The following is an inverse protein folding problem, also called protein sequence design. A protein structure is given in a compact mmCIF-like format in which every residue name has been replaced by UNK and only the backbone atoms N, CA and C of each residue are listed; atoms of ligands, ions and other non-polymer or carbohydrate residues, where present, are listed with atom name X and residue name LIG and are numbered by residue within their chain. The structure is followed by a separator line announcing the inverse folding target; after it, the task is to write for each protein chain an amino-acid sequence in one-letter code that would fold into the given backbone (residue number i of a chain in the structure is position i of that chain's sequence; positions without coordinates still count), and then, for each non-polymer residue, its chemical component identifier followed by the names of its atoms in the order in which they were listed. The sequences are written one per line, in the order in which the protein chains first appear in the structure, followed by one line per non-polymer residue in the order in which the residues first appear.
data_IF_738618275296
#
_entry.id   IF_738618275296
#
_cell.length_a   1.000
_cell.length_b   1.000
_cell.length_c   1.000
_cell.angle_alpha   90.00
_cell.angle_beta   90.00
_cell.angle_gamma   90.00
#
_symmetry.space_group_name_H-M   'P 1'
#
loop_
_entity.id
_entity.type
_entity.pdbx_description
1 polymer ?
#
# COMPACT_ATOMS: atom_id res chain seq x y z
N UNK A 1 -50.86 -33.52 -53.86
CA UNK A 1 -50.21 -32.57 -52.98
C UNK A 1 -51.18 -33.18 -51.78
N UNK A 2 -50.78 -33.39 -50.21
CA UNK A 2 -51.20 -33.47 -49.38
C UNK A 2 -51.27 -34.79 -48.89
N UNK A 3 -50.44 -34.84 -48.12
CA UNK A 3 -49.89 -36.10 -46.51
C UNK A 3 -50.69 -35.88 -46.03
N UNK A 4 -51.36 -37.06 -44.89
CA UNK A 4 -51.43 -37.05 -43.51
C UNK A 4 -51.23 -38.72 -43.11
N UNK A 5 -49.86 -38.49 -42.63
CA UNK A 5 -49.76 -39.58 -41.47
C UNK A 5 -50.05 -38.86 -40.23
N UNK A 6 -50.70 -39.92 -39.44
CA UNK A 6 -50.82 -39.39 -37.57
C UNK A 6 -50.91 -40.83 -37.20
N UNK A 7 -50.37 -41.34 -35.88
CA UNK A 7 -49.00 -42.01 -35.58
C UNK A 7 -49.63 -42.82 -34.08
N UNK A 8 -48.10 -43.65 -33.25
CA UNK A 8 -47.77 -44.32 -32.63
C UNK A 8 -48.76 -45.08 -31.36
N UNK A 9 -48.03 -45.98 -30.85
CA UNK A 9 -48.63 -46.62 -29.82
C UNK A 9 -47.54 -47.16 -29.01
N UNK A 10 -46.07 -46.50 -28.31
CA UNK A 10 -45.49 -47.02 -26.90
C UNK A 10 -45.61 -48.23 -26.65
N UNK A 11 -44.38 -48.31 -25.56
CA UNK A 11 -43.95 -47.82 -24.47
C UNK A 11 -43.20 -48.59 -24.54
N UNK A 12 -41.98 -47.79 -23.44
CA UNK A 12 -40.58 -48.43 -23.46
C UNK A 12 -40.15 -47.27 -22.58
N UNK A 13 -40.10 -46.11 -23.03
CA UNK A 13 -38.91 -44.96 -22.49
C UNK A 13 -39.54 -43.61 -21.25
N UNK A 14 -40.13 -44.03 -20.83
CA UNK A 14 -40.95 -43.48 -19.57
C UNK A 14 -40.31 -43.53 -18.21
N UNK A 15 -39.87 -44.55 -17.72
CA UNK A 15 -39.42 -44.92 -16.81
C UNK A 15 -37.65 -44.26 -16.25
N UNK A 16 -36.92 -44.19 -17.21
CA UNK A 16 -35.64 -43.96 -17.18
C UNK A 16 -35.36 -42.21 -17.21
N UNK A 17 -37.07 -41.50 -17.47
CA UNK A 17 -36.82 -39.67 -17.59
C UNK A 17 -37.39 -39.28 -16.02
N UNK A 18 -37.46 -39.85 -15.13
CA UNK A 18 -38.50 -39.23 -14.12
C UNK A 18 -37.12 -39.05 -12.98
N UNK A 19 -35.96 -39.77 -12.90
CA UNK A 19 -35.29 -39.69 -12.18
C UNK A 19 -34.07 -38.70 -12.75
N UNK A 20 -33.81 -38.42 -13.43
CA UNK A 20 -32.90 -37.33 -13.96
C UNK A 20 -33.53 -35.77 -13.87
N UNK A 21 -34.76 -35.43 -13.89
CA UNK A 21 -35.11 -33.90 -13.50
C UNK A 21 -35.36 -33.69 -12.31
N UNK A 22 -35.58 -34.95 -11.31
CA UNK A 22 -35.64 -34.73 -9.71
C UNK A 22 -33.79 -34.43 -9.31
N UNK A 23 -33.49 -34.40 -9.43
CA UNK A 23 -31.69 -34.01 -9.59
C UNK A 23 -31.62 -32.89 -9.92
N UNK A 24 -31.92 -32.59 -10.70
CA UNK A 24 -31.65 -31.14 -11.48
C UNK A 24 -32.40 -30.26 -10.67
N UNK A 25 -33.97 -30.01 -10.26
CA UNK A 25 -34.32 -29.25 -9.73
C UNK A 25 -33.54 -29.21 -8.10
N UNK A 26 -32.89 -29.83 -7.17
CA UNK A 26 -31.83 -29.89 -6.50
C UNK A 26 -30.71 -28.72 -6.18
N UNK A 27 -30.16 -29.00 -7.06
CA UNK A 27 -28.91 -28.43 -7.14
C UNK A 27 -29.48 -26.80 -7.43
N UNK A 28 -30.42 -26.10 -8.13
CA UNK A 28 -30.74 -24.81 -8.36
C UNK A 28 -30.90 -24.60 -7.32
N UNK A 29 -31.92 -25.37 -6.63
CA UNK A 29 -32.43 -24.74 -5.02
C UNK A 29 -31.36 -23.88 -3.95
N UNK A 30 -30.38 -24.95 -3.97
CA UNK A 30 -28.89 -24.24 -3.08
C UNK A 30 -28.19 -23.32 -3.15
N UNK A 31 -28.18 -22.72 -4.69
CA UNK A 31 -27.48 -22.20 -5.35
C UNK A 31 -28.32 -20.52 -4.98
N UNK A 32 -29.27 -20.45 -4.34
CA UNK A 32 -30.35 -19.05 -4.04
C UNK A 32 -30.35 -18.81 -2.61
N UNK A 33 -29.61 -19.33 -1.47
CA UNK A 33 -29.62 -19.39 -0.06
C UNK A 33 -27.99 -19.14 0.56
N UNK A 34 -27.45 -18.51 -0.71
CA UNK A 34 -25.93 -18.66 0.28
C UNK A 34 -25.95 -17.28 1.24
N UNK A 35 -25.48 -17.91 2.45
CA UNK A 35 -25.52 -16.49 2.86
C UNK A 35 -24.44 -15.03 2.35
N UNK A 36 -25.20 -14.29 2.54
CA UNK A 36 -24.60 -12.72 1.84
C UNK A 36 -23.25 -12.65 1.88
N UNK A 37 -21.99 -13.08 1.16
CA UNK A 37 -21.11 -12.76 1.53
C UNK A 37 -21.09 -10.96 1.22
N UNK A 38 -20.67 -10.55 2.26
CA UNK A 38 -20.46 -9.31 2.19
C UNK A 38 -19.21 -9.19 1.97
N UNK A 39 -19.01 -8.18 0.62
CA UNK A 39 -17.89 -8.20 -0.36
C UNK A 39 -17.07 -7.36 1.10
N UNK A 40 -16.04 -7.30 1.51
CA UNK A 40 -15.13 -6.34 1.87
C UNK A 40 -15.07 -4.92 1.43
N UNK A 41 -15.51 -3.83 1.83
CA UNK A 41 -15.66 -3.05 1.48
C UNK A 41 -14.47 -2.53 0.78
N UNK A 42 -13.99 -1.91 -0.26
CA UNK A 42 -12.49 -1.49 -0.46
C UNK A 42 -12.23 -0.90 0.63
N UNK A 43 -11.16 -1.72 1.02
CA UNK A 43 -10.38 -0.14 1.95
C UNK A 43 -9.87 1.20 1.73
N UNK A 44 -10.05 2.22 1.84
CA UNK A 44 -9.38 3.01 1.54
C UNK A 44 -8.03 2.97 0.89
N UNK A 45 -7.53 3.16 0.01
CA UNK A 45 -6.14 2.88 0.04
C UNK A 45 -5.21 3.54 1.24
N UNK A 46 -4.66 3.02 1.61
CA UNK A 46 -3.78 3.76 2.89
C UNK A 46 -2.72 4.88 2.33
N UNK A 47 -3.94 5.62 2.61
CA UNK A 47 -3.60 7.34 2.73
C UNK A 47 -2.54 7.16 3.86
N UNK A 48 -1.30 7.83 3.53
CA UNK A 48 -0.58 8.42 4.63
C UNK A 48 -1.17 9.40 5.10
N UNK A 49 -1.13 9.34 6.54
CA UNK A 49 -1.92 10.52 7.51
C UNK A 49 -0.64 11.45 7.70
N UNK A 50 -0.78 12.67 7.39
CA UNK A 50 -0.03 14.07 7.01
C UNK A 50 -0.60 14.70 8.27
N UNK A 51 0.47 14.78 9.45
CA UNK A 51 0.02 15.60 10.98
C UNK A 51 1.14 17.33 10.89
N UNK A 52 0.17 18.16 11.00
CA UNK A 52 0.82 19.22 10.90
C UNK A 52 1.81 19.62 11.93
N UNK A 53 2.14 18.39 12.97
CA UNK A 53 3.49 18.78 14.32
C UNK A 53 3.86 16.99 14.32
N UNK A 54 5.11 17.16 15.05
CA UNK A 54 5.52 16.00 15.57
C UNK A 54 5.32 16.06 16.85
N UNK A 55 4.47 14.81 17.67
CA UNK A 55 4.41 14.72 19.02
C UNK A 55 4.59 13.24 19.39
N UNK A 56 4.69 12.32 18.22
CA UNK A 56 5.08 10.89 18.51
C UNK A 56 6.67 10.93 18.79
N UNK A 57 6.70 9.22 19.90
CA UNK A 57 8.19 9.35 19.95
C UNK A 57 8.94 9.58 18.71
N UNK A 58 10.48 9.57 19.56
CA UNK A 58 11.37 9.59 18.39
C UNK A 58 11.48 10.95 17.03
N UNK A 59 10.65 11.88 17.31
CA UNK A 59 10.61 13.19 16.50
C UNK A 59 11.98 14.09 17.54
N UNK A 60 12.40 13.83 18.10
CA UNK A 60 13.90 14.50 18.96
C UNK A 60 14.90 13.84 18.24
N UNK A 61 14.78 12.43 17.95
CA UNK A 61 16.27 11.96 17.04
C UNK A 61 15.81 12.41 15.74
N UNK A 62 14.13 12.89 15.13
CA UNK A 62 14.56 13.12 13.88
C UNK A 62 14.71 14.61 13.85
N UNK A 63 14.37 15.31 15.01
CA UNK A 63 15.08 16.52 14.96
C UNK A 63 16.81 16.70 14.95
N UNK A 64 17.34 16.34 15.31
CA UNK A 64 18.41 15.52 15.57
C UNK A 64 19.26 15.80 14.21
N UNK A 65 18.31 14.56 13.43
CA UNK A 65 18.92 14.24 12.32
C UNK A 65 19.07 15.28 11.07
N UNK A 66 17.86 16.33 11.09
CA UNK A 66 17.58 17.29 10.65
C UNK A 66 19.19 18.06 10.40
N UNK A 67 18.98 18.75 12.05
CA UNK A 67 20.36 19.30 12.29
C UNK A 67 21.14 18.80 11.79
N UNK A 68 21.76 17.55 11.98
CA UNK A 68 23.35 17.22 11.51
C UNK A 68 23.25 16.78 9.60
N UNK A 69 21.96 16.48 9.10
CA UNK A 69 21.52 16.51 7.90
C UNK A 69 21.62 18.08 7.30
N UNK A 70 21.32 19.06 8.01
CA UNK A 70 21.57 20.27 7.85
C UNK A 70 22.89 21.09 7.53
N UNK A 71 24.08 20.40 8.83
CA UNK A 71 25.15 20.82 8.91
C UNK A 71 26.09 20.47 7.82
N UNK A 72 25.50 19.26 7.40
CA UNK A 72 26.00 18.51 5.84
C UNK A 72 25.60 19.16 4.34
N UNK A 73 24.21 20.30 4.64
CA UNK A 73 24.41 21.03 3.62
C UNK A 73 23.26 20.45 2.68
N UNK A 74 22.38 19.16 3.54
CA UNK A 74 21.53 18.84 2.95
C UNK A 74 21.84 18.14 1.18
N UNK A 75 22.77 17.53 1.28
CA UNK A 75 23.28 16.83 0.20
C UNK A 75 21.89 15.90 -0.66
N UNK A 76 22.24 16.11 -2.13
CA UNK A 76 21.45 15.32 -3.21
C UNK A 76 22.00 14.04 -3.77
N UNK A 77 22.70 13.92 -3.62
CA UNK A 77 23.17 12.62 -4.62
C UNK A 77 23.52 11.61 -3.09
N UNK A 78 22.86 10.34 -3.86
CA UNK A 78 22.49 9.28 -3.01
C UNK A 78 23.98 8.27 -2.57
N UNK A 79 24.01 8.42 -1.43
CA UNK A 79 25.29 7.37 -0.41
C UNK A 79 25.56 7.90 1.07
N UNK A 80 26.45 7.35 1.26
CA UNK A 80 26.93 7.80 2.82
C UNK A 80 27.94 8.33 3.10
N UNK A 81 27.53 9.13 3.89
CA UNK A 81 28.11 10.53 4.79
C UNK A 81 28.73 10.05 6.32
N UNK A 82 30.02 10.01 6.36
CA UNK A 82 30.61 9.97 7.62
C UNK A 82 29.59 10.69 8.83
N UNK A 83 29.62 10.26 9.56
CA UNK A 83 28.91 11.01 11.14
C UNK A 83 29.79 11.02 12.71
N UNK A 84 29.68 10.92 13.38
CA UNK A 84 30.11 11.62 15.09
C UNK A 84 30.00 9.50 15.41
N UNK A 85 31.12 9.10 15.83
CA UNK A 85 31.59 7.52 16.88
C UNK A 85 32.15 7.16 15.38
N UNK A 86 32.27 7.33 14.46
CA UNK A 86 32.72 6.38 13.47
C UNK A 86 32.19 5.83 12.97
N UNK A 87 30.61 6.12 12.74
CA UNK A 87 29.18 5.92 12.09
C UNK A 87 29.62 6.67 10.71
N UNK A 88 27.88 5.42 9.84
CA UNK A 88 27.97 6.73 8.64
C UNK A 88 26.49 6.70 9.01
N UNK A 89 25.76 7.69 7.91
CA UNK A 89 24.25 8.15 7.71
C UNK A 89 24.28 7.94 6.26
N UNK A 90 22.95 7.72 5.59
CA UNK A 90 22.71 7.69 4.55
C UNK A 90 21.67 8.52 3.69
N UNK A 91 22.04 9.60 2.83
CA UNK A 91 21.51 10.22 2.08
C UNK A 91 20.70 9.33 1.04
N UNK A 92 19.37 9.48 1.09
CA UNK A 92 18.53 8.39 0.20
C UNK A 92 18.12 9.26 -1.55
N UNK A 93 18.57 10.38 -1.32
CA UNK A 93 18.61 11.28 -2.84
C UNK A 93 16.76 11.60 -2.82
N UNK A 94 16.55 12.01 -3.86
CA UNK A 94 15.21 12.38 -4.43
C UNK A 94 14.20 11.57 -3.98
N UNK A 95 12.99 12.19 -3.14
CA UNK A 95 11.75 11.85 -3.11
C UNK A 95 10.71 12.18 -3.65
N UNK A 96 10.33 11.33 -4.61
CA UNK A 96 9.11 11.97 -5.66
C UNK A 96 7.93 12.22 -5.15
N UNK A 97 7.23 11.60 -3.89
CA UNK A 97 5.86 12.15 -3.43
C UNK A 97 5.28 11.88 -4.56
N UNK A 98 5.30 10.48 -4.62
CA UNK A 98 4.15 9.06 -5.50
C UNK A 98 3.06 8.84 -5.79
N UNK A 99 2.73 8.61 -4.32
CA UNK A 99 1.72 8.98 -3.50
C UNK A 99 0.67 10.79 -3.04
N UNK A 100 1.66 11.49 -3.45
CA UNK A 100 1.11 12.53 -3.52
C UNK A 100 0.41 13.26 -1.79
N UNK A 101 1.46 12.97 -1.13
CA UNK A 101 1.01 13.04 0.42
C UNK A 101 1.45 14.14 0.87
N UNK A 102 3.05 14.85 0.32
CA UNK A 102 3.71 15.78 1.22
C UNK A 102 3.09 17.05 -0.27
N UNK A 103 3.07 18.15 0.33
CA UNK A 103 2.87 19.23 -0.83
C UNK A 103 3.68 19.28 -2.19
N UNK A 104 2.34 19.52 -3.09
CA UNK A 104 2.52 19.68 -4.67
C UNK A 104 3.66 20.80 -4.78
N UNK A 105 3.64 20.80 -6.14
CA UNK A 105 4.94 21.53 -6.90
C UNK A 105 6.63 21.80 -5.60
N UNK A 106 7.30 20.86 -5.04
CA UNK A 106 7.66 20.77 -4.52
C UNK A 106 9.17 20.04 -4.62
N UNK A 107 10.84 20.00 -4.53
CA UNK A 107 11.26 18.76 -4.89
C UNK A 107 12.12 18.30 -3.33
N UNK A 108 11.55 17.30 -2.87
CA UNK A 108 12.17 16.55 -1.37
C UNK A 108 13.33 15.80 -1.60
N UNK A 109 13.84 15.73 -0.58
CA UNK A 109 14.94 14.55 -0.57
C UNK A 109 14.75 14.16 0.77
N UNK A 110 15.20 12.82 0.85
CA UNK A 110 15.16 11.88 1.69
C UNK A 110 16.32 11.82 2.45
N UNK A 111 16.55 11.55 4.54
CA UNK A 111 17.44 10.98 4.50
C UNK A 111 17.08 10.31 5.94
N UNK A 112 18.08 9.42 6.12
CA UNK A 112 18.14 8.09 7.24
C UNK A 112 17.79 9.38 8.92
N UNK A 113 17.38 8.97 9.65
CA UNK A 113 17.56 9.19 11.01
C UNK A 113 18.82 8.80 11.96
N UNK A 114 19.02 7.54 11.63
CA UNK A 114 19.82 6.91 13.12
C UNK A 114 21.45 6.62 11.83
N UNK A 115 22.52 7.28 12.65
CA UNK A 115 23.74 6.59 11.99
C UNK A 115 24.27 5.26 12.27
N UNK A 116 24.40 4.53 11.32
CA UNK A 116 25.11 2.82 11.81
C UNK A 116 26.25 3.09 11.18
N UNK A 117 26.75 1.72 11.10
CA UNK A 117 28.26 1.22 10.50
C UNK A 117 27.79 0.95 9.10
N UNK A 118 28.78 1.93 7.85
CA UNK A 118 28.83 2.18 6.41
C UNK A 118 28.34 0.59 6.24
N UNK A 119 27.14 0.67 5.07
CA UNK A 119 27.20 -0.26 4.33
C UNK A 119 25.74 -1.30 5.11
N UNK A 120 25.85 -1.23 6.08
CA UNK A 120 24.74 -1.71 6.70
C UNK A 120 23.20 -1.01 6.20
N UNK A 121 22.14 -2.43 6.57
CA UNK A 121 20.88 -1.96 6.00
C UNK A 121 20.26 -0.46 6.69
N UNK A 122 19.44 -0.09 6.13
CA UNK A 122 18.76 0.92 6.65
C UNK A 122 17.44 0.66 6.99
N UNK A 123 17.02 1.11 7.93
CA UNK A 123 15.85 1.11 9.26
C UNK A 123 14.77 1.32 8.28
N UNK A 124 13.67 2.17 8.77
CA UNK A 124 12.63 2.94 8.26
C UNK A 124 12.21 3.95 8.93
N UNK A 125 12.85 4.74 9.26
CA UNK A 125 12.76 6.28 9.46
C UNK A 125 13.52 6.80 8.83
N UNK A 126 12.91 8.10 8.48
CA UNK A 126 12.88 9.07 7.43
C UNK A 126 12.58 9.73 7.88
N UNK A 127 13.82 11.36 7.90
CA UNK A 127 13.15 12.71 6.84
C UNK A 127 13.30 13.13 6.21
N UNK A 128 11.95 13.72 5.45
CA UNK A 128 11.82 14.60 4.00
C UNK A 128 11.62 15.55 3.88
N UNK A 129 13.06 16.48 3.19
CA UNK A 129 13.09 17.99 3.08
C UNK A 129 12.63 18.34 1.97
N UNK A 130 12.01 19.35 1.96
CA UNK A 130 11.95 20.39 0.88
C UNK A 130 13.39 21.35 1.30
N UNK A 131 14.16 21.35 0.23
CA UNK A 131 15.02 21.65 0.07
C UNK A 131 15.37 23.26 0.00
N UNK A 132 14.57 23.35 -0.91
CA UNK A 132 14.60 25.18 -1.15
C UNK A 132 13.55 25.72 -0.03
N UNK A 133 13.04 25.17 1.25
CA UNK A 133 12.28 26.02 1.77
C UNK A 133 12.65 25.69 3.74
N UNK A 134 13.29 24.38 3.58
CA UNK A 134 13.99 23.47 4.93
C UNK A 134 13.00 22.61 5.29
N UNK A 135 11.28 22.86 4.93
CA UNK A 135 10.79 22.65 5.66
C UNK A 135 10.92 20.85 5.53
N UNK A 136 10.83 20.10 6.63
CA UNK A 136 10.82 18.89 7.19
C UNK A 136 10.04 18.20 7.62
N UNK A 137 9.69 16.54 7.04
CA UNK A 137 8.74 15.90 7.58
C UNK A 137 9.37 14.60 8.00
N UNK A 138 8.99 14.11 9.32
CA UNK A 138 9.27 12.77 9.59
C UNK A 138 8.29 11.57 9.42
N UNK A 139 8.94 10.48 8.97
CA UNK A 139 7.92 9.22 8.87
C UNK A 139 8.69 7.89 9.46
N UNK A 140 8.26 7.67 10.62
CA UNK A 140 8.91 6.55 11.63
C UNK A 140 8.49 5.16 10.70
N UNK A 141 7.65 4.90 9.61
CA UNK A 141 7.50 4.02 8.94
C UNK A 141 7.52 3.83 7.30
N UNK A 142 8.52 4.22 6.88
CA UNK A 142 8.76 3.92 6.16
C UNK A 142 8.20 4.59 4.91
N UNK A 143 7.74 5.83 4.65
CA UNK A 143 6.77 6.80 4.12
C UNK A 143 4.99 6.46 4.02
N UNK A 144 4.75 5.55 5.56
CA UNK A 144 3.28 5.28 5.61
C UNK A 144 2.42 6.54 6.27
N UNK A 145 3.34 7.53 6.68
CA UNK A 145 3.03 8.43 7.91
C UNK A 145 4.22 9.64 7.80
N UNK A 146 3.73 10.95 8.15
CA UNK A 146 4.52 12.06 7.76
C UNK A 146 3.82 12.93 9.32
N UNK A 147 4.63 13.45 9.38
CA UNK A 147 4.92 14.06 11.09
C UNK A 147 6.10 15.63 10.83
N UNK A 148 4.97 16.40 10.68
CA UNK A 148 6.29 18.08 10.05
C UNK A 148 6.90 18.47 11.36
N UNK A 149 8.10 18.57 11.17
CA UNK A 149 9.55 19.02 12.39
C UNK A 149 9.21 20.40 13.00
#
# INVERSE_FOLDING_TARGET
MSTLVSPLATLGAIRRRTTTLALLLTMVAAALVGPSVVAPRLTDSASAAVYSSCTISRCADAVTARSGWSAKGFPTSRGWYSWSGGLSNFAGGRFYNNEGQLPANATYYEYDVYPRTQGAARDAYRIVVNRSTGVTWFSPNHYTDFYRL
#
